data_IF_726891250560
#
_entry.id   IF_726891250560
#
_cell.length_a   1.000
_cell.length_b   1.000
_cell.length_c   1.000
_cell.angle_alpha   90.00
_cell.angle_beta   90.00
_cell.angle_gamma   90.00
#
_symmetry.space_group_name_H-M   'P 1'
#
loop_
_entity.id
_entity.type
_entity.pdbx_description
1 polymer ?
#
# COMPACT_ATOMS: atom_id res chain seq x y z
N UNK A 1 -2.44 -11.84 -7.93
CA UNK A 1 -3.02 -11.24 -6.65
C UNK A 1 -2.82 -11.68 -5.40
N UNK A 2 -2.60 -10.06 -4.58
CA UNK A 2 -2.22 -10.40 -3.32
C UNK A 2 -3.20 -9.88 -2.66
N UNK A 3 -3.19 -11.25 -1.34
CA UNK A 3 -4.80 -10.89 -0.48
C UNK A 3 -4.19 -10.49 1.00
N UNK A 4 -4.37 -9.88 1.94
CA UNK A 4 -4.23 -9.56 3.35
C UNK A 4 -5.42 -9.37 3.66
N UNK A 5 -5.45 -9.85 5.34
CA UNK A 5 -6.40 -9.86 6.40
C UNK A 5 -5.79 -9.06 7.17
N UNK A 6 -6.36 -8.02 7.66
CA UNK A 6 -6.75 -7.72 8.94
C UNK A 6 -7.79 -7.45 9.93
N UNK A 7 -7.72 -8.05 10.73
CA UNK A 7 -8.66 -8.11 12.16
C UNK A 7 -8.93 -6.67 12.70
N UNK A 8 -10.22 -6.61 12.64
CA UNK A 8 -10.66 -5.29 13.28
C UNK A 8 -10.05 -4.90 14.83
N UNK A 9 -9.81 -6.08 15.52
CA UNK A 9 -9.90 -6.18 17.02
C UNK A 9 -8.06 -6.49 17.25
N UNK A 10 -7.15 -6.04 16.05
CA UNK A 10 -5.74 -5.87 16.00
C UNK A 10 -5.04 -5.00 15.32
N UNK A 11 -4.31 -4.42 16.01
CA UNK A 11 -3.63 -3.40 15.13
C UNK A 11 -2.65 -4.09 14.64
N UNK A 12 -2.44 -3.73 13.09
CA UNK A 12 -1.33 -4.52 12.49
C UNK A 12 -1.36 -3.68 11.41
N UNK A 13 0.20 -3.80 10.89
CA UNK A 13 0.75 -2.45 9.87
C UNK A 13 1.23 -3.72 8.79
N UNK A 14 1.73 -3.74 7.42
CA UNK A 14 2.00 -3.98 6.33
C UNK A 14 2.69 -3.12 5.20
N UNK A 15 3.56 -2.81 4.82
CA UNK A 15 4.83 -2.59 3.87
C UNK A 15 5.01 -2.89 2.78
N UNK A 16 4.30 -2.73 1.42
CA UNK A 16 4.10 -3.38 0.16
C UNK A 16 4.86 -2.88 -0.41
N UNK A 17 6.43 -3.24 -1.07
CA UNK A 17 6.94 -2.32 -2.11
C UNK A 17 6.53 -3.21 -3.28
N UNK A 18 5.94 -2.56 -4.49
CA UNK A 18 5.65 -2.74 -5.93
C UNK A 18 7.11 -2.91 -6.95
N UNK A 19 7.30 -4.08 -7.36
CA UNK A 19 8.15 -4.36 -8.58
C UNK A 19 7.86 -2.59 -9.71
N UNK A 20 9.15 -2.21 -9.87
CA UNK A 20 9.21 -1.37 -11.05
C UNK A 20 8.06 -1.54 -12.33
N UNK A 21 8.09 -2.53 -12.64
CA UNK A 21 7.44 -3.22 -13.86
C UNK A 21 6.22 -2.79 -13.64
N UNK A 22 5.36 -2.59 -12.35
CA UNK A 22 3.79 -2.35 -11.99
C UNK A 22 3.24 -0.87 -13.07
N UNK A 23 2.13 -1.52 -13.38
CA UNK A 23 1.63 -0.22 -14.48
C UNK A 23 0.23 -0.03 -13.73
N UNK A 24 -0.61 -0.88 -13.22
CA UNK A 24 -1.45 -0.87 -13.02
C UNK A 24 -2.03 -1.56 -11.92
N UNK A 25 -2.61 -1.22 -10.27
CA UNK A 25 -3.21 -1.76 -9.30
C UNK A 25 -4.45 -1.87 -9.15
N UNK A 26 -5.32 -3.23 -9.39
CA UNK A 26 -6.70 -2.92 -8.34
C UNK A 26 -6.14 -3.15 -7.25
N UNK A 27 -6.74 -1.86 -6.09
CA UNK A 27 -6.76 -1.92 -4.47
C UNK A 27 -8.44 -2.35 -4.30
N UNK A 28 -8.55 -3.48 -3.63
CA UNK A 28 -10.39 -3.35 -2.87
C UNK A 28 -10.04 -3.74 -1.28
N UNK A 29 -9.95 -2.88 -0.25
CA UNK A 29 -10.60 -3.18 0.72
C UNK A 29 -12.11 -2.97 1.10
N UNK A 30 -12.31 -4.45 1.62
CA UNK A 30 -13.27 -4.34 1.98
C UNK A 30 -13.83 -5.00 3.89
N UNK A 31 -14.76 -4.67 4.42
CA UNK A 31 -14.43 -5.45 5.62
C UNK A 31 -15.87 -6.63 5.69
N UNK A 32 -14.98 -7.15 6.31
CA UNK A 32 -16.15 -9.09 5.96
C UNK A 32 -17.11 -9.17 7.26
N UNK A 33 -18.66 -8.73 7.30
CA UNK A 33 -19.33 -9.19 8.28
C UNK A 33 -19.76 -10.30 8.37
N UNK A 34 -19.48 -11.40 7.40
CA UNK A 34 -19.81 -12.71 8.02
C UNK A 34 -19.04 -13.73 8.73
N UNK A 35 -17.52 -13.12 9.48
CA UNK A 35 -16.76 -13.30 10.23
C UNK A 35 -17.12 -13.19 11.97
N UNK A 36 -17.29 -14.43 12.74
CA UNK A 36 -17.59 -14.32 14.12
C UNK A 36 -16.10 -13.54 14.78
N UNK A 37 -15.08 -13.38 14.15
CA UNK A 37 -14.10 -12.39 14.01
C UNK A 37 -13.72 -11.38 12.55
N UNK A 38 -14.77 -10.16 12.66
CA UNK A 38 -14.70 -9.26 11.66
C UNK A 38 -13.34 -8.62 11.11
N UNK A 39 -12.92 -8.81 10.33
CA UNK A 39 -11.91 -8.43 9.41
C UNK A 39 -11.46 -7.99 8.28
N UNK A 40 -10.79 -6.40 7.99
CA UNK A 40 -10.79 -6.56 6.62
C UNK A 40 -9.90 -7.16 5.70
N UNK A 41 -10.36 -7.27 4.60
CA UNK A 41 -10.02 -8.17 3.04
C UNK A 41 -9.31 -6.73 2.33
N UNK A 42 -7.87 -7.17 2.25
CA UNK A 42 -7.41 -6.19 1.15
C UNK A 42 -7.25 -7.18 0.18
N UNK A 43 -7.46 -6.63 -0.78
CA UNK A 43 -7.25 -7.61 -2.25
C UNK A 43 -6.54 -6.43 -3.46
N UNK A 44 -4.78 -7.20 -3.70
CA UNK A 44 -4.31 -6.27 -4.62
C UNK A 44 -4.57 -7.22 -5.90
N UNK A 45 -4.50 -6.80 -7.01
CA UNK A 45 -4.21 -7.21 -8.49
C UNK A 45 -3.49 -6.71 -9.45
N UNK A 46 -2.39 -6.68 -9.24
CA UNK A 46 -0.97 -6.18 -10.00
C UNK A 46 -1.47 -6.72 -11.71
N UNK A 47 -0.97 -5.37 -12.77
CA UNK A 47 -1.07 -5.45 -13.76
C UNK A 47 1.04 -4.90 -13.95
N UNK A 48 1.26 -6.15 -14.85
CA UNK A 48 2.91 -5.48 -14.49
C UNK A 48 3.14 -5.61 -16.62
N UNK A 49 3.78 -4.47 -16.38
CA UNK A 49 4.61 -4.23 -18.20
C UNK A 49 5.14 -5.45 -18.35
N UNK A 50 4.31 -5.51 -19.61
CA UNK A 50 5.68 -6.83 -20.52
C UNK A 50 7.06 -6.39 -20.71
N UNK A 51 7.55 -7.89 -20.53
CA UNK A 51 9.27 -7.60 -20.76
C UNK A 51 9.67 -7.24 -22.15
N UNK A 52 10.36 -6.44 -22.56
CA UNK A 52 10.29 -6.27 -24.31
C UNK A 52 10.98 -6.89 -24.89
N UNK A 53 9.96 -7.77 -25.94
CA UNK A 53 10.69 -8.64 -27.03
C UNK A 53 12.06 -8.65 -26.76
N UNK A 54 12.77 -9.82 -26.34
CA UNK A 54 14.21 -9.79 -26.50
C UNK A 54 14.58 -10.28 -28.08
N UNK A 55 15.35 -9.50 -28.32
CA UNK A 55 16.14 -9.78 -29.51
C UNK A 55 16.91 -11.00 -29.84
N UNK A 56 16.60 -11.82 -30.69
CA UNK A 56 17.06 -12.85 -30.91
C UNK A 56 18.43 -13.27 -30.40
N UNK A 57 19.15 -13.62 -29.59
CA UNK A 57 20.75 -13.56 -29.29
C UNK A 57 20.44 -14.85 -29.73
N UNK A 58 21.63 -15.60 -30.09
CA UNK A 58 21.99 -17.02 -30.49
C UNK A 58 22.46 -17.68 -29.43
N UNK A 59 21.50 -18.71 -29.51
CA UNK A 59 21.81 -20.20 -28.31
C UNK A 59 23.63 -19.86 -28.29
N UNK A 60 24.60 -19.70 -27.12
CA UNK A 60 25.68 -20.12 -27.20
C UNK A 60 25.39 -20.49 -25.61
N UNK A 61 25.74 -22.28 -25.65
CA UNK A 61 25.76 -23.11 -24.21
C UNK A 61 26.79 -22.22 -23.40
N UNK A 62 26.88 -21.78 -22.14
CA UNK A 62 27.55 -21.32 -21.02
C UNK A 62 26.49 -21.56 -19.76
N UNK A 63 26.19 -22.39 -19.59
CA UNK A 63 26.16 -22.65 -17.85
C UNK A 63 27.32 -22.12 -17.21
N UNK A 64 27.01 -20.73 -16.68
CA UNK A 64 27.86 -20.48 -15.75
C UNK A 64 27.26 -20.21 -13.91
N UNK A 65 27.21 -20.64 -13.66
CA UNK A 65 26.87 -20.59 -12.31
C UNK A 65 27.16 -18.88 -11.23
N UNK A 66 26.01 -18.16 -11.61
CA UNK A 66 26.27 -17.00 -10.76
C UNK A 66 25.57 -17.59 -9.37
N UNK A 67 25.47 -18.14 -8.85
CA UNK A 67 25.29 -18.36 -7.47
C UNK A 67 26.60 -17.89 -6.32
N UNK A 68 27.57 -16.77 -7.01
CA UNK A 68 28.82 -16.53 -6.37
C UNK A 68 28.15 -15.48 -5.20
N UNK A 69 28.45 -16.23 -3.87
CA UNK A 69 28.86 -15.19 -2.93
C UNK A 69 29.45 -13.80 -2.89
N UNK A 70 28.66 -12.70 -2.61
CA UNK A 70 29.26 -11.15 -2.37
C UNK A 70 29.55 -11.17 -0.83
N UNK A 71 30.40 -12.15 -0.57
CA UNK A 71 31.14 -11.46 0.84
C UNK A 71 32.19 -10.19 0.37
N UNK A 72 31.40 -9.15 0.63
CA UNK A 72 32.62 -8.01 0.56
C UNK A 72 32.74 -7.11 1.65
N UNK A 73 33.42 -6.64 2.72
CA UNK A 73 33.26 -5.54 3.66
C UNK A 73 33.64 -4.25 2.83
N UNK A 74 32.35 -3.90 3.00
CA UNK A 74 31.97 -2.06 2.08
C UNK A 74 30.82 -2.06 2.03
N UNK A 75 30.09 -1.25 2.93
CA UNK A 75 28.67 -0.31 2.10
C UNK A 75 29.01 -0.14 1.44
N UNK A 76 28.11 -0.12 -0.04
CA UNK A 76 27.76 0.43 -0.74
C UNK A 76 26.06 0.76 -0.24
N UNK A 77 25.77 2.04 -0.26
CA UNK A 77 24.65 2.50 0.26
C UNK A 77 24.04 1.86 -1.47
N UNK A 78 22.91 1.01 -0.67
CA UNK A 78 21.85 0.86 -1.71
C UNK A 78 21.12 1.64 -1.70
N UNK A 79 21.56 2.05 -3.26
CA UNK A 79 21.07 3.30 -4.60
C UNK A 79 19.52 3.01 -3.69
N UNK A 80 18.34 3.87 -3.73
CA UNK A 80 16.93 3.76 -3.28
C UNK A 80 16.75 3.70 -4.65
N UNK A 81 16.26 2.14 -5.05
CA UNK A 81 16.19 1.79 -6.35
C UNK A 81 14.79 3.46 -6.89
N UNK A 82 15.09 4.41 -7.63
CA UNK A 82 14.14 5.04 -8.08
C UNK A 82 13.23 4.80 -8.49
N UNK A 83 11.84 5.17 -7.69
CA UNK A 83 10.19 4.85 -8.12
C UNK A 83 9.80 3.67 -7.77
N UNK A 84 10.27 2.45 -7.14
CA UNK A 84 9.20 1.44 -6.83
C UNK A 84 8.08 1.96 -5.78
N UNK A 85 6.88 1.88 -6.32
CA UNK A 85 5.69 2.54 -5.48
C UNK A 85 5.51 1.58 -4.25
N UNK A 86 5.42 2.06 -3.12
CA UNK A 86 5.26 1.70 -2.00
C UNK A 86 3.85 2.04 -1.06
N UNK A 87 2.85 0.76 -0.78
CA UNK A 87 1.74 0.73 -0.21
C UNK A 87 2.03 0.47 1.30
N UNK A 88 1.49 1.22 2.44
CA UNK A 88 1.48 0.81 3.44
C UNK A 88 -0.09 0.54 4.28
N UNK A 89 -0.64 -0.30 4.42
CA UNK A 89 -1.64 -1.26 5.07
C UNK A 89 -1.56 -0.68 6.29
N UNK A 90 -2.75 -0.13 6.90
CA UNK A 90 -2.72 -0.03 8.44
C UNK A 90 -4.27 -0.26 9.09
N UNK A 91 -4.18 -1.56 9.77
CA UNK A 91 -5.26 -1.35 10.48
C UNK A 91 -4.98 -0.62 11.91
N UNK A 92 -5.22 0.85 12.39
CA UNK A 92 -4.45 1.96 13.13
C UNK A 92 -5.72 1.05 14.35
N UNK A 93 -6.84 1.11 14.58
CA UNK A 93 -7.82 1.26 16.11
C UNK A 93 -7.96 2.57 16.47
N UNK A 94 -7.93 3.76 15.73
CA UNK A 94 -8.36 5.37 15.79
C UNK A 94 -7.20 5.70 15.44
N UNK A 95 -7.63 6.67 14.60
CA UNK A 95 -6.52 7.43 13.91
C UNK A 95 -6.49 9.24 14.86
N UNK A 96 -7.30 9.30 15.58
CA UNK A 96 -7.99 10.44 16.31
C UNK A 96 -6.40 10.60 17.18
N UNK A 97 -5.79 9.61 18.03
CA UNK A 97 -5.32 9.73 18.85
C UNK A 97 -3.78 10.29 18.54
N UNK A 98 -3.27 11.67 19.35
CA UNK A 98 -1.85 12.11 18.78
C UNK A 98 -0.85 10.84 18.78
N UNK A 99 -0.68 10.14 19.66
CA UNK A 99 -0.17 8.79 19.29
C UNK A 99 0.19 8.31 18.63
N UNK A 100 -1.22 7.94 17.71
CA UNK A 100 -1.45 7.24 16.31
C UNK A 100 -0.61 8.39 15.45
N UNK A 101 -0.77 9.62 15.64
CA UNK A 101 -0.28 10.67 14.42
C UNK A 101 1.38 10.74 14.24
N UNK A 102 2.20 11.08 15.78
CA UNK A 102 3.35 10.87 16.05
C UNK A 102 3.73 9.78 15.51
N UNK A 103 3.10 8.51 15.53
CA UNK A 103 3.95 7.58 15.18
C UNK A 103 3.75 7.35 13.57
N UNK A 104 2.43 8.11 12.97
CA UNK A 104 2.36 7.61 11.74
C UNK A 104 3.25 8.89 10.83
N UNK A 105 3.70 9.79 11.47
CA UNK A 105 4.68 10.97 10.91
C UNK A 105 6.09 10.16 10.98
N UNK A 106 6.59 9.72 12.17
CA UNK A 106 7.87 8.61 11.93
C UNK A 106 7.93 7.85 11.13
N UNK A 107 6.68 6.55 11.03
CA UNK A 107 6.82 5.74 9.43
C UNK A 107 6.99 6.46 8.28
N UNK A 108 6.22 7.79 8.31
CA UNK A 108 5.80 8.31 6.82
C UNK A 108 7.57 8.82 6.41
N UNK A 109 7.93 9.54 7.40
CA UNK A 109 9.14 9.66 7.35
C UNK A 109 10.69 8.97 6.83
N UNK A 110 10.27 7.56 7.59
CA UNK A 110 11.30 6.43 7.02
C UNK A 110 10.96 5.91 6.08
N UNK A 111 9.61 5.71 5.65
CA UNK A 111 8.90 5.05 4.66
C UNK A 111 8.72 4.94 3.36
N UNK A 112 8.21 6.52 3.57
CA UNK A 112 7.97 7.18 2.50
C UNK A 112 6.87 6.49 1.31
N UNK A 113 6.26 6.26 2.00
CA UNK A 113 5.09 5.73 0.70
C UNK A 113 3.98 6.23 0.01
N UNK A 114 3.87 5.95 -1.35
CA UNK A 114 2.83 6.72 -2.02
C UNK A 114 1.52 6.74 -1.96
N UNK A 115 1.11 5.20 -1.30
CA UNK A 115 -0.41 5.08 -0.67
C UNK A 115 0.09 4.31 0.16
N UNK A 116 -1.36 4.78 1.43
CA UNK A 116 -1.48 5.12 2.61
C UNK A 116 -2.60 4.63 2.99
N UNK A 117 -3.25 3.24 3.07
CA UNK A 117 -4.63 2.86 3.31
C UNK A 117 -4.82 2.02 4.86
N UNK A 118 -5.69 3.37 5.67
CA UNK A 118 -5.74 2.88 6.88
C UNK A 118 -7.38 2.07 7.12
N UNK A 119 -7.34 1.35 8.30
CA UNK A 119 -8.82 0.56 8.78
C UNK A 119 -9.11 0.58 9.91
N UNK A 120 -10.07 0.81 10.76
CA UNK A 120 -10.80 1.27 11.84
C UNK A 120 -10.29 2.59 12.18
N UNK A 121 -10.54 3.62 11.28
CA UNK A 121 -9.93 5.38 11.39
C UNK A 121 -10.67 5.47 12.85
N UNK A 122 -11.85 4.74 13.28
CA UNK A 122 -12.93 5.38 14.08
C UNK A 122 -13.01 7.46 13.67
N UNK A 123 -12.82 7.80 12.40
CA UNK A 123 -13.09 8.96 11.77
C UNK A 123 -14.46 9.26 11.15
N UNK A 124 -15.32 9.94 11.27
CA UNK A 124 -16.19 10.29 10.32
C UNK A 124 -15.60 11.04 8.76
N UNK A 125 -14.75 11.58 9.11
CA UNK A 125 -13.49 13.04 7.70
C UNK A 125 -12.49 12.50 8.33
N UNK A 126 -11.74 12.17 6.98
CA UNK A 126 -10.59 11.94 6.92
C UNK A 126 -9.20 12.69 6.60
N UNK A 127 -10.10 14.19 6.27
CA UNK A 127 -9.53 15.43 5.28
C UNK A 127 -8.44 15.76 6.15
N UNK A 128 -8.76 16.47 7.19
CA UNK A 128 -7.45 16.05 8.58
C UNK A 128 -6.18 15.71 8.43
N UNK A 129 -6.41 14.48 7.68
CA UNK A 129 -4.94 13.06 7.46
C UNK A 129 -4.64 13.58 6.40
N UNK A 130 -4.81 14.25 5.11
CA UNK A 130 -4.44 14.85 4.16
C UNK A 130 -3.40 16.46 4.31
N UNK A 131 -4.10 17.45 4.90
CA UNK A 131 -2.77 18.23 5.34
C UNK A 131 -1.91 18.08 6.55
N UNK A 132 -2.58 17.15 7.04
CA UNK A 132 -1.17 16.64 8.40
C UNK A 132 -0.13 15.87 8.02
N UNK A 133 -0.49 15.19 7.13
CA UNK A 133 0.52 14.07 5.95
C UNK A 133 0.91 14.02 5.20
N UNK A 134 0.66 15.70 4.60
CA UNK A 134 0.99 16.12 3.15
C UNK A 134 0.69 15.31 1.93
N UNK A 135 -0.60 14.55 2.35
CA UNK A 135 -1.40 13.65 0.97
C UNK A 135 -2.22 14.93 0.23
N UNK A 136 -2.36 14.26 -1.30
CA UNK A 136 -3.08 15.52 -2.13
C UNK A 136 -4.02 14.70 -2.93
N UNK A 137 -4.31 13.44 -2.02
CA UNK A 137 -5.57 12.38 -2.82
C UNK A 137 -6.18 11.67 -1.83
N UNK A 138 -7.68 11.42 -1.83
CA UNK A 138 -8.28 11.19 -0.53
C UNK A 138 -9.67 10.22 -1.00
N UNK A 139 -9.45 8.53 -0.56
CA UNK A 139 -11.09 8.28 -1.09
C UNK A 139 -10.90 7.43 0.18
N UNK A 140 -12.31 7.85 0.94
CA UNK A 140 -12.72 7.44 2.16
C UNK A 140 -14.32 6.92 2.53
N UNK A 141 -14.21 6.68 3.30
CA UNK A 141 -15.28 5.82 4.10
C UNK A 141 -15.27 6.07 5.52
N UNK A 142 -16.77 6.97 6.31
CA UNK A 142 -16.76 7.07 7.38
C UNK A 142 -17.01 6.13 8.31
N UNK A 143 -16.37 6.22 9.69
CA UNK A 143 -16.81 5.78 10.32
C UNK A 143 -18.09 6.07 10.99
N UNK A 144 -18.74 4.85 11.61
CA UNK A 144 -20.20 4.94 12.20
C UNK A 144 -19.52 4.69 13.65
N UNK A 145 -19.94 6.38 14.51
CA UNK A 145 -19.61 6.25 15.84
C UNK A 145 -18.00 5.78 16.32
N UNK A 146 -17.84 4.52 17.57
CA UNK A 146 -16.64 3.89 17.36
C UNK A 146 -16.57 2.52 16.70
N UNK A 147 -16.94 2.56 15.46
CA UNK A 147 -16.41 1.48 14.88
C UNK A 147 -16.05 1.80 13.02
N UNK A 148 -15.16 0.93 12.48
CA UNK A 148 -15.19 1.61 11.06
C UNK A 148 -14.35 2.68 11.09
N UNK A 149 -14.38 2.54 9.56
CA UNK A 149 -13.60 4.07 8.78
C UNK A 149 -12.48 3.30 8.06
N UNK A 150 -12.24 3.85 7.15
CA UNK A 150 -11.61 3.13 5.92
C UNK A 150 -11.21 4.56 5.02
N UNK A 151 -9.93 4.61 4.71
CA UNK A 151 -9.10 5.79 4.24
C UNK A 151 -8.22 4.93 2.99
N UNK A 152 -7.95 5.76 1.97
CA UNK A 152 -6.85 5.60 0.74
C UNK A 152 -6.32 6.92 0.96
N UNK A 153 -5.19 7.67 0.93
CA UNK A 153 -4.71 8.39 0.94
C UNK A 153 -3.26 8.67 -0.14
N UNK A 154 -2.87 9.18 -0.89
CA UNK A 154 -1.85 9.26 -1.56
C UNK A 154 -1.39 10.91 -2.37
N UNK A 155 -0.38 10.37 -3.62
CA UNK A 155 0.17 11.45 -3.71
C UNK A 155 0.17 11.67 -5.26
N UNK A 156 -0.93 12.17 -6.01
CA UNK A 156 -1.23 12.88 -7.18
C UNK A 156 -0.07 12.79 -8.15
N UNK A 157 0.90 13.86 -7.45
CA UNK A 157 1.97 13.93 -8.44
C UNK A 157 3.05 12.49 -8.67
N UNK A 158 2.82 11.35 -8.18
CA UNK A 158 3.55 10.11 -8.31
C UNK A 158 2.65 8.98 -8.79
N UNK A 159 1.29 9.01 -8.52
CA UNK A 159 0.38 8.44 -9.33
C UNK A 159 -1.26 8.69 -8.84
N UNK A 160 -2.09 8.36 -9.97
CA UNK A 160 -3.55 8.49 -9.92
C UNK A 160 -4.36 7.09 -9.29
N UNK A 161 -5.39 7.49 -8.42
CA UNK A 161 -6.33 6.32 -7.48
C UNK A 161 -7.46 7.25 -8.01
N UNK A 162 -7.85 6.13 -8.97
CA UNK A 162 -9.37 6.25 -9.35
C UNK A 162 -10.43 5.22 -8.44
N UNK A 163 -11.48 5.68 -7.80
CA UNK A 163 -12.25 4.99 -7.13
C UNK A 163 -13.79 4.32 -8.08
N UNK A 164 -14.01 3.31 -8.16
CA UNK A 164 -14.47 2.76 -8.46
C UNK A 164 -16.21 2.08 -8.18
N UNK A 165 -15.83 2.14 -6.76
CA UNK A 165 -16.92 1.65 -6.06
C UNK A 165 -16.80 2.23 -4.62
N UNK A 166 -17.66 2.61 -3.59
CA UNK A 166 -17.34 2.98 -2.27
C UNK A 166 -18.56 2.93 -2.07
N UNK A 167 -18.77 2.20 -0.63
CA UNK A 167 -19.82 1.75 0.15
C UNK A 167 -19.38 1.74 1.60
N UNK A 168 -20.57 1.66 2.30
CA UNK A 168 -20.46 1.89 3.78
C UNK A 168 -19.03 0.96 4.34
N UNK A 169 -18.72 -0.64 3.76
CA UNK A 169 -18.02 -1.57 3.83
C UNK A 169 -16.89 -1.62 3.19
N UNK A 170 -16.82 -1.04 2.26
CA UNK A 170 -16.06 -1.09 1.15
C UNK A 170 -15.51 0.12 0.38
N UNK A 171 -13.54 0.26 -0.28
CA UNK A 171 -12.93 0.77 -1.07
C UNK A 171 -12.89 0.00 -2.48
N UNK A 172 -13.49 0.14 -3.54
CA UNK A 172 -12.34 -0.58 -4.68
C UNK A 172 -12.05 0.86 -5.60
N UNK A 173 -10.29 0.82 -5.39
CA UNK A 173 -9.90 1.51 -6.60
C UNK A 173 -8.85 1.21 -7.57
N UNK A 174 -8.74 1.43 -8.86
CA UNK A 174 -7.76 1.16 -9.90
C UNK A 174 -6.71 2.42 -9.26
N UNK A 175 -5.31 2.25 -9.43
CA UNK A 175 -4.41 2.81 -9.12
C UNK A 175 -3.13 2.49 -10.45
N UNK A 176 -3.01 4.09 -10.49
CA UNK A 176 -2.03 3.65 -11.79
C UNK A 176 -0.86 4.59 -11.73
N UNK A 177 0.51 4.06 -11.88
CA UNK A 177 1.48 4.53 -11.64
C UNK A 177 1.92 5.35 -12.97
#
# INVERSE_FOLDING_TARGET
>A
SLTISLHVNVKRRYLIQAPTTLETTSLNIRLDPSFVDQRYVILMIPTLAAPPPMPDLPQHNHLNMQLGMSLMPGGSPTTPLPNSMKIMLWNCRGAHRAEFRHNLHFLLDWNNPTILCLTETRMEDHASLLHYFNFTNLVQVAAHGYSGGICVLSRSKELTVDPLAITALEIHATVQV
#
